data_IF_665273419657
#
_entry.id   IF_665273419657
#
_cell.length_a   1.000
_cell.length_b   1.000
_cell.length_c   1.000
_cell.angle_alpha   90.00
_cell.angle_beta   90.00
_cell.angle_gamma   90.00
#
_symmetry.space_group_name_H-M   'P 1'
#
loop_
_entity.id
_entity.type
_entity.pdbx_description
1 polymer ?
#
# COMPACT_ATOMS: atom_id res chain seq x y z
N UNK A 1 -18.37 19.76 26.22
CA UNK A 1 -17.17 18.68 25.03
C UNK A 1 -17.94 18.46 24.23
N UNK A 2 -18.92 18.05 23.43
CA UNK A 2 -19.80 17.97 22.04
C UNK A 2 -19.71 19.49 21.25
N UNK A 3 -19.77 20.27 21.72
CA UNK A 3 -19.54 21.95 21.27
C UNK A 3 -18.16 21.80 20.15
N UNK A 4 -17.20 21.47 21.18
CA UNK A 4 -15.69 21.15 20.43
C UNK A 4 -15.67 20.16 19.96
N UNK A 5 -16.01 19.01 20.00
CA UNK A 5 -16.48 17.86 18.93
C UNK A 5 -17.05 18.09 17.90
N UNK A 6 -17.96 18.79 17.48
CA UNK A 6 -18.67 19.71 16.70
C UNK A 6 -17.58 20.95 15.62
N UNK A 7 -17.07 21.55 16.42
CA UNK A 7 -16.71 22.47 15.70
C UNK A 7 -15.32 22.33 15.38
N UNK A 8 -14.62 21.00 15.83
CA UNK A 8 -13.09 20.54 15.47
C UNK A 8 -13.76 19.57 14.05
N UNK A 9 -15.01 18.80 14.06
CA UNK A 9 -15.26 18.16 12.90
C UNK A 9 -15.98 19.10 11.85
N UNK A 10 -16.50 20.32 11.85
CA UNK A 10 -17.14 21.21 11.30
C UNK A 10 -15.73 21.83 10.59
N UNK A 11 -14.61 22.34 11.47
CA UNK A 11 -13.55 22.63 10.75
C UNK A 11 -12.42 22.32 10.04
N UNK A 12 -12.36 20.44 10.39
CA UNK A 12 -11.99 19.47 9.90
C UNK A 12 -12.60 19.44 8.47
N UNK A 13 -13.91 19.37 8.32
CA UNK A 13 -14.94 18.74 6.87
C UNK A 13 -14.81 20.32 5.77
N UNK A 14 -14.41 21.78 6.47
CA UNK A 14 -13.75 22.98 5.66
C UNK A 14 -12.91 22.60 5.30
N UNK A 15 -11.60 22.12 5.78
CA UNK A 15 -10.33 22.17 5.37
C UNK A 15 -10.37 21.32 4.36
N UNK A 16 -11.15 20.30 4.59
CA UNK A 16 -11.35 18.92 3.64
C UNK A 16 -11.82 19.69 2.15
N UNK A 17 -12.67 20.88 1.95
CA UNK A 17 -13.33 20.72 0.84
C UNK A 17 -12.69 21.15 0.31
N UNK A 18 -12.81 21.56 -1.48
CA UNK A 18 -11.75 21.51 -2.60
C UNK A 18 -12.18 23.09 -2.45
N UNK A 19 -11.47 24.53 -2.46
CA UNK A 19 -11.44 25.17 -2.63
C UNK A 19 -11.32 26.40 -4.11
N UNK A 20 -11.12 25.05 -5.29
CA UNK A 20 -10.54 25.64 -6.58
C UNK A 20 -11.88 26.62 -7.36
N UNK A 21 -11.17 27.65 -7.80
CA UNK A 21 -12.23 28.48 -9.07
C UNK A 21 -13.80 27.94 -9.78
N UNK A 22 -14.94 27.95 -9.05
CA UNK A 22 -15.77 27.56 -9.79
C UNK A 22 -16.09 27.66 -11.36
N UNK A 23 -15.12 27.01 -12.06
CA UNK A 23 -15.50 26.87 -13.33
C UNK A 23 -15.73 25.72 -13.94
N UNK A 24 -16.79 25.82 -13.90
CA UNK A 24 -17.78 24.38 -14.70
C UNK A 24 -18.19 23.24 -14.15
N UNK A 25 -19.14 23.23 -12.69
CA UNK A 25 -19.55 21.58 -12.56
C UNK A 25 -19.40 20.86 -11.95
N UNK A 26 -17.84 20.76 -11.48
CA UNK A 26 -17.52 20.08 -10.49
C UNK A 26 -16.27 20.72 -10.03
N UNK A 27 -16.55 21.10 -8.16
CA UNK A 27 -15.24 21.34 -7.62
C UNK A 27 -13.62 21.11 -7.65
N UNK A 28 -13.07 21.96 -8.09
CA UNK A 28 -11.78 21.94 -8.10
C UNK A 28 -10.65 21.81 -7.26
N UNK A 29 -9.94 21.09 -6.77
CA UNK A 29 -9.10 20.71 -5.83
C UNK A 29 -8.04 22.12 -6.60
N UNK A 30 -7.46 22.81 -5.58
CA UNK A 30 -6.20 24.12 -5.80
C UNK A 30 -4.88 23.05 -5.08
N UNK A 31 -3.80 23.36 -5.75
CA UNK A 31 -2.74 23.10 -5.15
C UNK A 31 -2.21 22.55 -3.55
N UNK A 32 -3.13 24.09 -2.90
CA UNK A 32 -2.81 23.90 -1.44
C UNK A 32 -3.79 22.73 -0.87
N UNK A 33 -4.72 22.64 -1.74
CA UNK A 33 -5.48 21.67 -1.05
C UNK A 33 -5.03 20.32 -1.19
N UNK A 34 -4.31 19.95 -2.48
CA UNK A 34 -3.35 18.50 -2.64
C UNK A 34 -2.76 18.80 -1.89
N UNK A 35 -2.03 19.52 -1.29
CA UNK A 35 -0.72 19.86 -0.05
C UNK A 35 -1.27 19.47 1.22
N UNK A 36 -2.54 19.67 1.96
CA UNK A 36 -3.20 19.52 2.95
C UNK A 36 -3.53 18.20 3.42
N UNK A 37 -4.49 17.70 2.00
CA UNK A 37 -4.79 16.08 1.79
C UNK A 37 -3.58 14.97 1.98
N UNK A 38 -2.51 15.63 1.05
CA UNK A 38 -0.97 14.82 1.53
C UNK A 38 -0.60 14.39 2.98
N UNK A 39 -0.52 15.81 3.45
CA UNK A 39 0.44 15.76 4.82
C UNK A 39 -0.60 15.05 6.05
N UNK A 40 -2.43 15.10 5.44
CA UNK A 40 -3.09 14.28 6.48
C UNK A 40 -3.06 13.18 6.37
N UNK A 41 -3.36 12.56 5.03
CA UNK A 41 -3.31 11.54 4.28
C UNK A 41 -1.75 10.08 5.05
N UNK A 42 -0.60 11.29 5.21
CA UNK A 42 0.48 10.88 5.65
C UNK A 42 0.29 10.38 6.23
N UNK A 43 -0.28 11.58 7.81
CA UNK A 43 -0.21 11.78 9.10
C UNK A 43 -1.17 10.48 9.65
N UNK A 44 -2.27 10.44 8.98
CA UNK A 44 -3.43 9.24 9.51
C UNK A 44 -2.79 7.66 9.06
N UNK A 45 -1.80 7.58 7.79
CA UNK A 45 -1.18 6.23 7.41
C UNK A 45 -0.34 5.88 8.63
N UNK A 46 0.50 7.20 8.93
CA UNK A 46 1.64 6.85 10.20
C UNK A 46 1.26 6.67 11.72
N UNK A 47 0.38 7.45 11.77
CA UNK A 47 -0.38 7.04 12.98
C UNK A 47 -0.98 5.37 13.51
N UNK A 48 -1.82 5.51 12.37
CA UNK A 48 -2.51 3.91 12.06
C UNK A 48 -1.42 3.19 12.08
N UNK A 49 -0.30 3.00 11.37
CA UNK A 49 0.68 1.95 11.54
C UNK A 49 1.30 1.97 12.36
N UNK A 50 1.70 3.03 13.39
CA UNK A 50 2.09 3.14 14.63
C UNK A 50 1.38 2.37 15.60
N UNK A 51 -0.02 2.54 15.88
CA UNK A 51 -0.84 2.41 16.69
C UNK A 51 -1.24 0.39 16.52
N UNK A 52 -1.00 0.03 15.32
CA UNK A 52 -1.60 -1.16 14.67
C UNK A 52 -0.52 -1.90 14.70
N UNK A 53 1.20 -1.26 14.83
CA UNK A 53 2.20 -2.17 14.63
C UNK A 53 2.33 -2.52 16.24
N UNK A 54 2.56 -1.37 16.94
CA UNK A 54 2.45 -1.71 18.32
C UNK A 54 1.69 -2.67 18.68
N UNK A 55 0.01 -2.56 18.37
CA UNK A 55 -0.38 -3.59 19.55
C UNK A 55 -0.11 -5.06 18.46
N UNK A 56 0.15 -4.97 17.69
CA UNK A 56 0.33 -6.77 16.70
C UNK A 56 1.76 -6.91 17.42
N UNK A 57 3.35 -6.22 17.91
CA UNK A 57 4.03 -6.60 18.86
C UNK A 57 3.84 -6.65 20.02
N UNK A 58 2.87 -5.96 20.41
CA UNK A 58 2.66 -6.09 22.46
C UNK A 58 1.95 -7.46 22.65
N UNK A 59 0.75 -7.86 21.25
CA UNK A 59 -0.13 -8.71 21.67
C UNK A 59 0.16 -9.89 21.30
N UNK A 60 0.71 -9.80 19.90
CA UNK A 60 0.74 -11.10 19.08
C UNK A 60 2.16 -11.46 19.04
N UNK A 61 2.85 -10.61 19.20
CA UNK A 61 4.59 -11.03 19.08
C UNK A 61 5.08 -10.46 17.45
N UNK A 62 3.95 -9.98 16.56
CA UNK A 62 4.05 -9.59 15.32
C UNK A 62 5.31 -8.87 14.35
N UNK A 63 6.04 -9.02 13.83
CA UNK A 63 6.97 -7.68 13.06
C UNK A 63 6.01 -6.44 13.28
N UNK A 64 6.73 -5.51 13.19
CA UNK A 64 6.30 -4.53 12.94
C UNK A 64 5.71 -3.61 11.14
N UNK A 65 6.23 -4.88 10.34
CA UNK A 65 6.06 -4.66 8.89
C UNK A 65 4.65 -5.45 8.99
N UNK A 66 4.01 -6.57 9.43
CA UNK A 66 2.80 -7.10 9.28
C UNK A 66 1.65 -6.32 9.98
N UNK A 67 1.89 -5.64 10.69
CA UNK A 67 0.75 -4.64 11.80
C UNK A 67 1.04 -3.57 10.74
N UNK A 68 1.48 -3.02 9.78
CA UNK A 68 1.75 -1.65 8.86
C UNK A 68 1.15 -2.67 7.68
N UNK A 69 1.04 -3.47 7.69
CA UNK A 69 0.33 -4.48 6.09
C UNK A 69 -1.04 -4.52 6.81
N UNK A 70 -1.52 -4.88 8.02
CA UNK A 70 -2.66 -4.67 8.50
C UNK A 70 -3.26 -3.24 8.53
N UNK A 71 -2.84 -2.15 8.87
CA UNK A 71 -3.26 -0.90 8.67
C UNK A 71 -3.92 -0.49 7.63
N UNK A 72 -2.96 -1.16 6.29
CA UNK A 72 -3.04 -1.02 5.18
C UNK A 72 -4.28 -1.37 4.93
N UNK A 73 -4.74 -2.62 4.87
CA UNK A 73 -6.17 -2.66 4.98
C UNK A 73 -6.73 -2.64 5.91
N UNK A 74 -6.82 -1.47 7.09
CA UNK A 74 -7.82 -1.21 8.02
C UNK A 74 -8.05 0.05 7.42
N UNK A 75 -7.07 0.77 6.79
CA UNK A 75 -7.58 1.70 6.06
C UNK A 75 -8.19 2.09 4.60
N UNK A 76 -7.88 1.08 4.12
CA UNK A 76 -8.22 0.40 2.74
C UNK A 76 -9.63 0.42 2.42
N UNK A 77 -10.32 0.35 1.39
CA UNK A 77 -11.75 0.11 1.00
C UNK A 77 -12.19 -1.16 1.25
N UNK A 78 -11.13 -2.48 1.79
CA UNK A 78 -11.67 -3.38 2.61
C UNK A 78 -12.41 -3.49 3.86
N UNK A 79 -12.07 -2.47 4.80
CA UNK A 79 -12.24 -2.62 5.94
C UNK A 79 -13.22 -1.12 6.29
N UNK A 80 -12.60 0.07 6.24
CA UNK A 80 -12.92 1.26 6.37
C UNK A 80 -13.72 1.70 5.39
N UNK A 81 -13.63 1.15 4.16
CA UNK A 81 -14.41 1.84 2.85
C UNK A 81 -16.00 0.87 3.39
N UNK A 82 -15.79 -0.57 3.88
CA UNK A 82 -17.03 -1.35 4.19
C UNK A 82 -17.55 -0.90 4.96
N UNK A 83 -17.13 -0.18 6.37
CA UNK A 83 -17.84 0.46 7.35
C UNK A 83 -18.27 1.99 7.24
N UNK A 84 -17.42 2.74 6.70
CA UNK A 84 -17.60 4.19 6.88
C UNK A 84 -17.37 4.37 5.64
N UNK A 85 -17.96 4.34 4.11
CA UNK A 85 -17.79 5.12 3.17
C UNK A 85 -17.36 6.86 2.90
N UNK A 86 -18.03 6.96 3.58
CA UNK A 86 -17.76 8.40 3.65
C UNK A 86 -17.15 9.04 4.55
N UNK A 87 -16.31 8.90 5.38
CA UNK A 87 -15.07 9.07 6.14
C UNK A 87 -13.97 8.51 5.47
N UNK A 88 -13.86 7.32 4.66
CA UNK A 88 -12.89 6.64 3.57
C UNK A 88 -12.88 8.01 2.67
N UNK A 89 -13.97 8.36 2.32
CA UNK A 89 -13.53 9.18 0.96
C UNK A 89 -13.48 10.75 1.28
N UNK A 90 -13.85 11.03 2.38
CA UNK A 90 -13.36 12.60 3.09
C UNK A 90 -11.64 12.22 3.44
N UNK A 91 -10.93 11.32 4.01
CA UNK A 91 -9.85 10.81 4.16
C UNK A 91 -8.90 10.91 3.05
N UNK A 92 -9.77 9.68 2.08
CA UNK A 92 -8.36 9.32 0.71
C UNK A 92 -9.36 9.53 -0.68
N UNK A 93 -9.68 10.51 -0.80
CA UNK A 93 -10.50 11.56 -2.24
C UNK A 93 -10.06 10.98 -3.32
N UNK A 94 -10.41 10.35 -4.18
CA UNK A 94 -9.73 9.75 -5.70
C UNK A 94 -8.98 10.53 -6.09
N UNK A 95 -8.91 12.12 -6.43
CA UNK A 95 -8.46 13.45 -6.31
C UNK A 95 -6.69 12.92 -6.27
N UNK A 96 -6.49 12.96 -5.14
CA UNK A 96 -5.44 13.20 -4.40
C UNK A 96 -4.48 11.43 -3.90
N UNK A 97 -5.71 10.44 -4.31
CA UNK A 97 -4.37 9.09 -4.75
C UNK A 97 -3.53 9.13 -5.93
N UNK A 98 -3.48 10.08 -6.69
CA UNK A 98 -2.01 10.04 -7.62
C UNK A 98 -1.20 11.01 -6.48
N UNK A 99 -1.30 11.51 -6.46
CA UNK A 99 -0.29 12.59 -5.23
C UNK A 99 0.45 11.40 -4.12
N UNK A 100 -0.39 10.74 -3.65
CA UNK A 100 -0.05 9.68 -2.33
C UNK A 100 0.44 8.85 -3.24
N UNK A 101 0.18 8.20 -4.07
CA UNK A 101 0.47 7.18 -5.28
C UNK A 101 2.09 7.52 -5.71
N UNK A 102 2.50 8.68 -5.84
CA UNK A 102 3.54 9.01 -6.55
C UNK A 102 4.71 9.23 -5.11
N UNK A 103 4.19 9.54 -4.49
CA UNK A 103 4.84 9.95 -3.03
C UNK A 103 4.99 8.68 -2.22
N UNK A 104 4.34 7.46 -2.45
CA UNK A 104 4.69 6.05 -2.00
C UNK A 104 5.66 5.33 -2.86
N UNK A 105 5.92 5.63 -3.95
CA UNK A 105 6.87 5.28 -5.05
C UNK A 105 7.77 5.80 -5.04
N UNK A 106 8.05 7.22 -4.23
CA UNK A 106 9.64 8.00 -4.20
C UNK A 106 10.08 7.09 -3.03
N UNK A 107 8.73 7.06 -1.87
CA UNK A 107 9.20 6.31 -0.61
C UNK A 107 10.05 4.84 -0.87
N UNK A 108 9.14 4.01 -1.30
CA UNK A 108 9.63 2.14 -2.06
C UNK A 108 10.90 2.63 -2.62
N UNK A 109 11.14 3.65 -3.45
CA UNK A 109 12.76 3.81 -4.46
C UNK A 109 13.77 4.03 -3.45
N UNK A 110 13.73 4.93 -2.23
CA UNK A 110 14.58 5.62 -1.36
C UNK A 110 14.50 4.74 -0.07
N UNK A 111 13.60 3.71 -0.06
CA UNK A 111 14.00 2.24 1.03
C UNK A 111 14.46 1.14 -0.01
N UNK A 112 14.31 1.19 -0.83
CA UNK A 112 15.12 0.27 -1.69
C UNK A 112 16.57 0.80 -1.93
N UNK A 113 16.88 2.31 -1.80
CA UNK A 113 18.30 2.39 -2.26
C UNK A 113 19.09 2.43 -0.93
N UNK A 114 18.14 2.30 0.27
CA UNK A 114 19.10 2.72 1.65
C UNK A 114 19.20 0.56 1.51
N UNK A 115 18.58 -0.23 1.44
CA UNK A 115 18.96 -1.79 1.54
C UNK A 115 19.85 -2.00 0.56
N UNK A 116 20.01 -1.47 -1.02
CA UNK A 116 21.00 -1.06 -1.48
C UNK A 116 22.45 -0.84 -1.05
N UNK A 117 21.99 0.46 -0.05
CA UNK A 117 23.59 0.65 0.71
C UNK A 117 24.37 -0.08 1.76
N UNK A 118 23.39 -0.95 2.34
CA UNK A 118 23.63 -1.90 3.49
C UNK A 118 24.19 -3.32 2.94
N UNK A 119 23.81 -3.24 1.63
CA UNK A 119 24.73 -4.91 1.08
C UNK A 119 26.19 -4.59 0.73
N UNK A 120 26.64 -5.73 1.79
CA UNK A 120 28.28 -5.87 1.64
C UNK A 120 28.46 -7.18 0.38
N UNK A 121 29.05 -6.43 -0.31
CA UNK A 121 29.69 -7.59 -1.66
C UNK A 121 30.51 -8.48 -1.05
N UNK A 122 31.55 -8.16 -0.66
CA UNK A 122 32.93 -8.78 0.30
C UNK A 122 32.52 -9.87 0.63
N UNK A 123 31.54 -10.23 1.50
CA UNK A 123 30.92 -11.27 2.22
C UNK A 123 30.57 -12.58 1.07
N UNK A 124 29.83 -11.94 -0.10
CA UNK A 124 28.57 -12.39 -0.87
C UNK A 124 29.62 -13.47 -1.49
N UNK A 125 30.87 -12.74 -2.01
CA UNK A 125 31.73 -13.90 -2.82
C UNK A 125 32.01 -15.33 -2.46
N UNK A 126 32.40 -15.06 -1.13
CA UNK A 126 32.90 -16.28 -0.43
C UNK A 126 31.66 -17.81 -0.51
N UNK A 127 30.55 -16.98 -0.86
CA UNK A 127 29.48 -17.83 -0.82
C UNK A 127 28.44 -17.70 -2.07
N UNK A 128 28.64 -17.38 -3.34
CA UNK A 128 28.07 -16.85 -4.50
C UNK A 128 27.41 -18.27 -5.03
N UNK A 129 28.16 -19.25 -5.05
CA UNK A 129 27.62 -20.40 -5.27
C UNK A 129 26.14 -21.02 -4.74
N UNK A 130 26.17 -20.57 -3.11
CA UNK A 130 25.05 -20.75 -2.61
C UNK A 130 24.45 -20.41 -2.47
N UNK A 131 24.51 -18.82 -2.84
CA UNK A 131 23.16 -17.72 -3.00
C UNK A 131 22.93 -17.95 -4.38
N UNK A 132 23.74 -18.28 -5.39
CA UNK A 132 22.99 -18.21 -6.63
C UNK A 132 22.12 -19.15 -6.67
N UNK A 133 22.06 -20.46 -5.91
CA UNK A 133 21.03 -21.80 -5.87
C UNK A 133 20.47 -21.19 -5.10
N UNK A 134 20.19 -20.73 -3.79
CA UNK A 134 19.19 -20.34 -3.53
C UNK A 134 18.08 -19.07 -3.98
N UNK A 135 18.95 -18.39 -4.29
CA UNK A 135 17.93 -17.15 -5.43
C UNK A 135 17.05 -17.84 -6.10
N UNK A 136 17.56 -18.48 -7.02
CA UNK A 136 17.35 -19.45 -8.13
C UNK A 136 16.15 -20.85 -7.81
N UNK A 137 16.23 -20.84 -6.62
CA UNK A 137 15.36 -21.67 -6.19
C UNK A 137 14.24 -20.62 -5.39
N UNK A 138 14.16 -19.72 -5.45
CA UNK A 138 13.79 -19.00 -4.62
C UNK A 138 12.61 -18.32 -5.53
N UNK A 139 13.15 -18.19 -6.96
CA UNK A 139 12.37 -17.54 -7.93
C UNK A 139 11.41 -18.69 -8.62
N UNK A 140 12.45 -20.35 -8.65
CA UNK A 140 11.87 -21.29 -9.57
C UNK A 140 10.53 -22.15 -8.85
N UNK A 141 10.76 -22.19 -7.60
CA UNK A 141 9.30 -22.44 -7.06
C UNK A 141 8.24 -21.60 -6.72
N UNK A 142 8.31 -20.28 -6.38
CA UNK A 142 6.78 -19.88 -6.52
C UNK A 142 6.38 -19.58 -8.23
N UNK A 143 7.40 -19.68 -9.49
CA UNK A 143 6.56 -19.71 -10.32
C UNK A 143 6.06 -20.90 -11.16
N UNK A 144 6.81 -21.80 -10.54
CA UNK A 144 6.36 -23.56 -10.13
C UNK A 144 4.99 -23.54 -9.83
N UNK A 145 4.99 -22.99 -8.48
CA UNK A 145 3.83 -22.79 -7.59
C UNK A 145 2.56 -22.42 -8.75
N UNK A 146 2.94 -20.86 -8.57
CA UNK A 146 2.19 -20.16 -9.96
C UNK A 146 1.49 -20.70 -10.92
N UNK A 147 2.50 -21.53 -11.92
CA UNK A 147 1.97 -22.27 -13.16
C UNK A 147 1.09 -23.36 -12.92
N UNK A 148 1.02 -23.82 -11.40
CA UNK A 148 0.03 -25.06 -11.20
C UNK A 148 -1.40 -24.58 -10.80
N UNK A 149 -1.05 -23.15 -9.86
CA UNK A 149 -2.73 -22.71 -9.72
C UNK A 149 -3.61 -22.03 -10.19
N UNK A 150 -2.45 -21.25 -10.97
CA UNK A 150 -2.84 -20.10 -12.40
C UNK A 150 -4.25 -20.54 -13.07
N UNK A 151 -4.37 -21.64 -13.87
CA UNK A 151 -5.23 -22.46 -14.53
C UNK A 151 -6.56 -22.60 -13.58
N UNK A 152 -7.02 -22.83 -12.33
CA UNK A 152 -7.47 -23.17 -11.76
C UNK A 152 -8.38 -21.56 -11.04
N UNK A 153 -7.47 -21.02 -10.57
CA UNK A 153 -7.60 -19.22 -10.39
C UNK A 153 -8.49 -18.60 -11.43
N UNK A 154 -8.03 -18.53 -13.09
CA UNK A 154 -8.87 -18.22 -13.94
C UNK A 154 -10.12 -18.81 -14.28
N UNK A 155 -11.00 -19.97 -13.26
CA UNK A 155 -11.68 -20.18 -13.48
C UNK A 155 -13.02 -19.34 -12.81
N UNK A 156 -11.94 -18.61 -11.90
CA UNK A 156 -12.75 -18.20 -10.55
C UNK A 156 -13.20 -16.64 -11.35
N UNK A 157 -14.57 -16.17 -10.53
CA UNK A 157 -15.02 -15.22 -11.72
C UNK A 157 -14.64 -13.92 -10.57
N UNK A 158 -14.01 -12.84 -11.19
CA UNK A 158 -13.94 -11.81 -10.72
C UNK A 158 -12.05 -11.87 -9.94
N UNK A 159 -11.65 -12.14 -10.14
CA UNK A 159 -10.06 -12.54 -9.88
C UNK A 159 -9.10 -12.25 -10.95
N UNK A 160 -9.28 -11.94 -12.00
CA UNK A 160 -8.90 -11.29 -13.22
C UNK A 160 -9.15 -10.72 -14.26
N UNK A 161 -8.80 -9.98 -15.13
CA UNK A 161 -9.67 -9.22 -15.90
C UNK A 161 -9.86 -9.75 -16.74
N UNK A 162 -11.15 -9.43 -17.30
CA UNK A 162 -11.71 -10.22 -18.76
C UNK A 162 -10.71 -10.26 -19.99
N UNK A 163 -10.50 -11.53 -20.30
CA UNK A 163 -9.19 -11.71 -21.79
C UNK A 163 -8.30 -11.80 -21.54
N UNK A 164 -7.48 -11.57 -19.84
CA UNK A 164 -5.83 -12.37 -19.57
C UNK A 164 -5.51 -13.35 -20.48
N UNK A 165 -4.53 -13.21 -20.86
CA UNK A 165 -4.08 -15.15 -21.34
C UNK A 165 -3.30 -15.35 -20.16
N UNK A 166 -3.67 -16.72 -20.62
CA UNK A 166 -2.82 -17.88 -18.97
C UNK A 166 -1.65 -17.70 -18.85
N UNK A 167 -0.85 -16.90 -19.88
CA UNK A 167 0.94 -17.04 -19.96
C UNK A 167 0.69 -15.93 -18.75
N UNK A 168 0.33 -14.48 -19.09
CA UNK A 168 0.08 -13.17 -18.25
C UNK A 168 -0.50 -13.01 -17.25
N UNK A 169 -0.88 -14.22 -16.69
CA UNK A 169 -1.81 -14.28 -15.74
C UNK A 169 -0.87 -15.18 -14.59
N UNK A 170 -0.04 -16.06 -15.33
CA UNK A 170 0.95 -17.07 -14.77
C UNK A 170 2.25 -15.97 -14.05
N UNK A 171 2.55 -14.88 -14.85
CA UNK A 171 4.22 -14.69 -14.93
C UNK A 171 3.70 -13.35 -13.76
N UNK A 172 2.31 -12.59 -13.62
CA UNK A 172 1.91 -11.74 -12.56
C UNK A 172 1.68 -13.04 -11.51
N UNK A 173 1.30 -13.45 -11.01
CA UNK A 173 1.26 -14.22 -9.90
C UNK A 173 2.55 -14.99 -9.41
N UNK A 174 3.35 -15.79 -10.12
CA UNK A 174 4.89 -15.86 -10.13
C UNK A 174 5.58 -15.05 -9.60
N UNK A 175 5.40 -13.66 -10.19
CA UNK A 175 6.19 -12.12 -10.19
C UNK A 175 5.76 -12.19 -8.20
N UNK A 176 4.44 -11.91 -8.33
CA UNK A 176 4.08 -11.46 -6.75
C UNK A 176 4.24 -12.80 -5.78
N UNK A 177 4.22 -13.52 -5.59
CA UNK A 177 4.44 -14.88 -4.78
C UNK A 177 6.21 -14.94 -4.48
N UNK A 178 6.95 -14.13 -5.67
CA UNK A 178 8.07 -14.53 -5.74
C UNK A 178 9.02 -13.07 -5.10
N UNK A 179 8.17 -12.12 -4.68
CA UNK A 179 8.81 -10.95 -4.06
C UNK A 179 8.69 -11.31 -2.65
N UNK A 180 9.94 -10.96 -2.55
CA UNK A 180 10.16 -11.14 -0.99
C UNK A 180 10.35 -9.79 -0.21
N UNK A 181 9.82 -9.82 1.00
CA UNK A 181 9.77 -7.97 1.75
C UNK A 181 10.80 -8.54 2.51
N UNK A 182 11.82 -7.21 2.70
CA UNK A 182 13.05 -7.23 3.72
C UNK A 182 12.34 -6.33 4.68
N UNK A 183 12.45 -7.14 5.58
CA UNK A 183 11.54 -6.92 7.21
C UNK A 183 12.27 -5.23 7.40
#
# INVERSE_FOLDING_TARGET
MFDLLDQAWFALTDVLNPHGPAVSAAASYTPTDFSVHFFLQLAVIILTCRVVGWLGQKLLGQPQVVGEMIAGVVLGPSLLGLFWPDLQNAIFPKETRNVLYVGAQLGVGLYMFMVGLTLRLDHFQSKAKSAAAVSAAGIAAPFLLAALITPFLLTVPGLFTGGIGQGGATLFMGACIALTAFP
#
